data_IF_804116072671
#
_entry.id   IF_804116072671
#
_cell.length_a   1.000
_cell.length_b   1.000
_cell.length_c   1.000
_cell.angle_alpha   90.00
_cell.angle_beta   90.00
_cell.angle_gamma   90.00
#
_symmetry.space_group_name_H-M   'P 1'
#
loop_
_entity.id
_entity.type
_entity.pdbx_description
1 polymer ?
#
# COMPACT_ATOMS: atom_id res chain seq x y z
N UNK A 1 13.48 -7.08 3.66
CA UNK A 1 14.85 -7.33 3.64
C UNK A 1 15.28 -5.86 3.03
N UNK A 2 14.92 -4.56 3.58
CA UNK A 2 15.38 -3.43 3.11
C UNK A 2 16.36 -3.29 3.02
N UNK A 3 17.16 -3.36 1.65
CA UNK A 3 18.39 -3.40 1.31
C UNK A 3 18.93 -1.96 1.65
N UNK A 4 20.06 -2.03 2.99
CA UNK A 4 20.47 -0.74 3.75
C UNK A 4 21.53 -0.03 2.56
N UNK A 5 21.05 1.18 1.96
CA UNK A 5 22.32 1.55 0.94
C UNK A 5 23.39 2.22 1.94
N UNK A 6 24.22 1.74 2.23
CA UNK A 6 25.37 2.54 2.65
C UNK A 6 25.40 3.95 2.34
N UNK A 7 25.55 5.45 2.30
CA UNK A 7 25.48 7.03 2.15
C UNK A 7 27.27 6.71 1.68
N UNK A 8 27.34 7.15 0.34
CA UNK A 8 28.43 7.26 -0.45
C UNK A 8 28.81 8.93 0.21
N UNK A 9 30.10 9.09 0.26
CA UNK A 9 30.70 10.41 0.95
C UNK A 9 30.93 11.05 -0.32
N UNK A 10 29.75 12.77 -0.33
CA UNK A 10 30.23 13.64 -1.18
C UNK A 10 31.74 13.44 -2.14
N UNK A 11 32.36 13.65 -1.38
CA UNK A 11 33.84 13.55 -1.94
C UNK A 11 34.45 12.21 -3.37
N UNK A 12 33.58 11.17 -2.46
CA UNK A 12 33.82 10.22 -3.42
C UNK A 12 33.05 10.29 -4.71
N UNK A 13 31.59 10.75 -4.22
CA UNK A 13 30.43 11.06 -5.69
C UNK A 13 31.07 12.18 -6.69
N UNK A 14 31.64 13.40 -5.97
CA UNK A 14 32.22 14.24 -6.43
C UNK A 14 33.25 14.07 -8.10
N UNK A 15 34.06 13.55 -7.59
CA UNK A 15 34.98 12.64 -8.39
C UNK A 15 34.43 11.95 -9.34
N UNK A 16 33.56 10.78 -9.52
CA UNK A 16 32.91 9.99 -10.22
C UNK A 16 31.55 10.40 -10.85
N UNK A 17 31.04 11.08 -10.62
CA UNK A 17 30.07 11.77 -10.89
C UNK A 17 29.50 10.83 -12.44
N UNK A 18 29.94 10.84 -13.16
CA UNK A 18 29.78 10.21 -14.61
C UNK A 18 29.06 8.56 -14.29
N UNK A 19 30.52 8.15 -13.69
CA UNK A 19 30.16 6.37 -12.74
C UNK A 19 28.62 6.21 -11.98
N UNK A 20 28.35 6.84 -11.14
CA UNK A 20 27.32 6.78 -10.16
C UNK A 20 25.72 6.93 -11.05
N UNK A 21 26.02 7.78 -12.19
CA UNK A 21 24.75 8.42 -12.85
C UNK A 21 24.30 7.08 -13.99
N UNK A 22 25.89 6.36 -14.69
CA UNK A 22 24.84 5.28 -15.35
C UNK A 22 24.90 4.46 -14.62
N UNK A 23 25.64 4.01 -13.25
CA UNK A 23 25.22 2.67 -12.79
C UNK A 23 23.52 3.01 -12.01
N UNK A 24 23.01 3.77 -11.67
CA UNK A 24 21.88 4.61 -11.28
C UNK A 24 20.85 4.58 -12.29
N UNK A 25 21.28 4.86 -13.29
CA UNK A 25 20.38 4.64 -14.68
C UNK A 25 20.68 3.12 -14.90
N UNK A 26 21.40 2.29 -15.04
CA UNK A 26 21.58 0.74 -15.55
C UNK A 26 20.92 -0.13 -13.97
N UNK A 27 21.46 0.13 -13.19
CA UNK A 27 20.80 -0.78 -12.26
C UNK A 27 19.17 -0.62 -11.68
N UNK A 28 18.78 0.84 -11.59
CA UNK A 28 17.91 1.48 -11.19
C UNK A 28 17.36 1.49 -10.07
N UNK A 29 18.72 1.53 -9.24
CA UNK A 29 18.96 1.73 -7.57
C UNK A 29 19.50 2.83 -7.65
N UNK A 30 18.46 3.32 -6.36
CA UNK A 30 19.22 4.63 -5.43
C UNK A 30 20.57 5.09 -4.91
N UNK A 31 21.07 5.93 -4.91
CA UNK A 31 22.54 6.17 -4.38
C UNK A 31 22.13 7.39 -3.20
N UNK A 32 22.34 7.17 -2.09
CA UNK A 32 22.27 8.01 -1.40
C UNK A 32 23.73 9.20 -0.47
N UNK A 33 23.93 9.52 -1.04
CA UNK A 33 25.26 10.59 -1.31
C UNK A 33 25.26 11.59 0.47
N UNK A 34 26.03 11.60 1.50
CA UNK A 34 26.47 12.39 2.63
C UNK A 34 27.41 13.36 2.27
N UNK A 35 27.15 14.64 2.87
CA UNK A 35 28.71 15.58 2.87
C UNK A 35 28.65 15.40 3.89
N UNK A 36 29.79 16.03 4.08
CA UNK A 36 30.81 16.23 5.81
C UNK A 36 29.73 17.02 6.99
N UNK A 37 28.69 17.63 6.65
CA UNK A 37 27.82 18.08 7.51
C UNK A 37 26.57 17.05 7.80
N UNK A 38 26.73 16.41 7.25
CA UNK A 38 25.99 15.09 7.53
C UNK A 38 24.37 15.21 7.00
N UNK A 39 24.42 16.25 5.96
CA UNK A 39 23.33 16.21 4.78
C UNK A 39 23.06 15.22 3.83
N UNK A 40 22.14 14.84 3.75
CA UNK A 40 21.90 13.66 2.96
C UNK A 40 20.70 14.10 1.50
N UNK A 41 21.80 13.78 0.52
CA UNK A 41 20.91 13.43 -0.96
C UNK A 41 20.85 12.19 -1.57
N UNK A 42 19.70 12.17 -2.43
CA UNK A 42 19.16 10.53 -3.40
C UNK A 42 19.47 11.10 -4.59
N UNK A 43 20.01 10.56 -5.01
CA UNK A 43 20.10 10.19 -6.50
C UNK A 43 19.50 9.24 -6.93
N UNK A 44 18.45 9.27 -7.62
CA UNK A 44 17.17 7.89 -8.37
C UNK A 44 17.20 8.56 -9.84
N UNK A 45 16.75 7.56 -10.27
CA UNK A 45 16.40 7.60 -12.09
C UNK A 45 14.91 8.16 -12.43
N UNK A 46 15.23 9.37 -12.94
CA UNK A 46 13.84 9.67 -13.01
C UNK A 46 12.50 8.93 -13.80
N UNK A 47 13.01 8.48 -14.55
CA UNK A 47 11.70 7.12 -15.45
C UNK A 47 12.65 6.14 -14.65
N UNK A 48 11.34 5.90 -13.13
CA UNK A 48 11.26 4.71 -13.10
C UNK A 48 10.45 3.71 -13.78
N UNK A 49 11.37 2.34 -14.02
CA UNK A 49 10.59 1.47 -15.13
C UNK A 49 9.18 1.04 -14.09
N UNK A 50 8.05 1.31 -14.40
CA UNK A 50 6.96 1.20 -13.49
C UNK A 50 7.38 -0.93 -13.60
N UNK A 51 7.22 -0.78 -11.67
CA UNK A 51 7.84 -1.96 -11.43
C UNK A 51 6.30 -2.75 -11.73
N UNK A 52 5.95 -3.72 -12.62
CA UNK A 52 5.22 -3.93 -12.69
C UNK A 52 4.21 -4.85 -11.75
N UNK A 53 3.58 -4.23 -10.81
CA UNK A 53 2.84 -4.89 -9.89
C UNK A 53 2.23 -6.16 -9.80
N UNK A 54 2.26 -6.90 -8.99
CA UNK A 54 1.65 -8.42 -9.19
C UNK A 54 0.43 -8.54 -9.95
N UNK A 55 0.45 -8.92 -11.22
CA UNK A 55 -0.90 -9.15 -12.24
C UNK A 55 -1.55 -9.84 -11.05
N UNK A 56 -3.12 -8.86 -10.86
CA UNK A 56 -4.32 -9.20 -9.99
C UNK A 56 -4.77 -10.75 -10.63
N UNK A 57 -4.71 -11.76 -10.22
CA UNK A 57 -5.28 -12.83 -10.46
C UNK A 57 -6.82 -13.35 -10.30
N UNK A 58 -7.56 -14.18 -11.18
CA UNK A 58 -8.98 -14.23 -10.60
C UNK A 58 -9.10 -14.66 -9.29
N UNK A 59 -8.51 -15.47 -8.79
CA UNK A 59 -8.68 -15.81 -7.30
C UNK A 59 -8.33 -14.14 -6.00
N UNK A 60 -7.44 -13.37 -6.54
CA UNK A 60 -7.39 -12.06 -5.69
C UNK A 60 -8.38 -11.10 -6.23
N UNK A 61 -9.38 -11.49 -7.20
CA UNK A 61 -10.23 -10.81 -7.08
C UNK A 61 -11.75 -11.43 -7.08
N UNK A 62 -11.74 -12.44 -6.83
CA UNK A 62 -12.72 -13.09 -6.15
C UNK A 62 -12.96 -12.78 -4.70
N UNK A 63 -11.54 -13.33 -3.45
CA UNK A 63 -11.05 -12.76 -2.49
C UNK A 63 -11.73 -11.31 -2.30
N UNK A 64 -11.47 -10.38 -3.05
CA UNK A 64 -11.50 -8.94 -3.09
C UNK A 64 -13.38 -8.71 -2.96
N UNK A 65 -13.78 -9.29 -4.07
CA UNK A 65 -15.41 -9.30 -3.94
C UNK A 65 -16.15 -9.61 -3.18
N UNK A 66 -15.64 -11.42 -2.48
CA UNK A 66 -16.09 -11.72 -1.21
C UNK A 66 -15.52 -11.02 0.45
N UNK A 67 -15.09 -10.04 0.65
CA UNK A 67 -14.47 -9.12 1.27
C UNK A 67 -15.67 -8.05 1.38
N UNK A 68 -16.19 -7.88 -0.18
CA UNK A 68 -17.00 -6.66 -0.10
C UNK A 68 -18.60 -7.20 0.60
N UNK A 69 -18.69 -8.41 1.19
CA UNK A 69 -20.15 -8.90 1.82
C UNK A 69 -20.85 -8.86 0.76
N UNK A 70 -20.99 -9.17 -0.29
CA UNK A 70 -22.11 -9.66 -0.93
C UNK A 70 -23.22 -10.40 -0.63
N UNK A 71 -24.15 -9.85 -0.53
CA UNK A 71 -25.22 -11.02 -0.15
C UNK A 71 -25.55 -11.87 -0.88
N UNK A 72 -24.43 -12.39 -1.76
CA UNK A 72 -24.90 -13.96 -2.38
C UNK A 72 -25.22 -14.95 -1.47
N UNK A 73 -26.71 -15.03 -1.52
CA UNK A 73 -26.76 -16.57 -0.79
C UNK A 73 -27.86 -16.40 0.62
N UNK A 74 -27.83 -14.72 1.11
CA UNK A 74 -28.35 -14.32 2.18
C UNK A 74 -29.89 -14.35 1.57
N UNK A 75 -30.96 -14.56 2.43
CA UNK A 75 -32.68 -14.69 2.51
C UNK A 75 -32.89 -12.82 2.53
N UNK A 76 -32.44 -12.50 1.82
CA UNK A 76 -33.05 -10.52 2.23
C UNK A 76 -34.61 -10.65 2.71
N UNK A 77 -35.55 -11.12 1.85
CA UNK A 77 -37.04 -11.49 2.10
C UNK A 77 -37.22 -11.74 3.31
N UNK A 78 -36.42 -12.98 3.80
CA UNK A 78 -36.41 -13.15 5.79
C UNK A 78 -36.39 -12.39 6.40
N UNK A 79 -34.97 -12.14 6.12
CA UNK A 79 -34.13 -10.75 6.37
C UNK A 79 -34.91 -9.57 7.28
N UNK A 80 -35.65 -9.25 5.93
CA UNK A 80 -36.33 -8.13 6.33
C UNK A 80 -37.56 -8.44 7.34
N UNK A 81 -38.29 -9.58 6.69
CA UNK A 81 -39.38 -10.25 7.91
C UNK A 81 -38.88 -9.97 9.55
N UNK A 82 -37.80 -10.35 9.62
CA UNK A 82 -37.33 -11.26 11.21
C UNK A 82 -36.75 -10.06 11.78
N UNK A 83 -36.19 -8.66 10.81
CA UNK A 83 -36.01 -7.33 11.28
C UNK A 83 -37.38 -6.79 11.36
N UNK A 84 -38.86 -6.87 10.87
CA UNK A 84 -40.04 -6.18 10.79
C UNK A 84 -40.73 -6.42 12.37
N UNK A 85 -40.65 -7.97 12.11
CA UNK A 85 -41.25 -8.60 13.60
C UNK A 85 -40.32 -8.35 15.08
N UNK A 86 -39.13 -8.32 14.83
CA UNK A 86 -38.19 -7.66 16.27
C UNK A 86 -38.51 -6.41 16.58
N UNK A 87 -38.87 -5.21 15.20
CA UNK A 87 -39.23 -3.35 15.98
C UNK A 87 -40.39 -3.79 16.30
N UNK A 88 -41.14 -4.81 16.39
CA UNK A 88 -42.90 -4.36 16.69
C UNK A 88 -42.43 -5.08 18.46
N UNK A 89 -41.78 -6.05 18.85
CA UNK A 89 -41.53 -6.41 20.13
C UNK A 89 -40.68 -4.92 20.76
N UNK A 90 -42.08 -4.39 21.85
CA UNK A 90 -41.03 -3.49 22.84
C UNK A 90 -40.67 -4.39 24.51
N UNK A 91 -39.42 -4.48 24.11
CA UNK A 91 -38.32 -5.27 25.18
C UNK A 91 -38.31 -4.05 25.67
N UNK A 92 -38.31 -2.58 25.81
CA UNK A 92 -37.68 -1.44 27.13
C UNK A 92 -38.85 -1.42 27.77
N UNK A 93 -38.44 -2.14 29.13
CA UNK A 93 -39.51 -1.86 30.48
C UNK A 93 -39.71 -0.14 30.42
N UNK A 94 -40.96 -0.15 30.39
CA UNK A 94 -41.54 1.16 30.64
C UNK A 94 -41.20 2.13 31.80
N UNK A 95 -41.11 3.33 31.62
CA UNK A 95 -40.16 4.30 31.89
C UNK A 95 -41.24 4.92 32.33
N UNK A 96 -41.30 5.35 33.96
CA UNK A 96 -42.17 6.73 34.37
C UNK A 96 -41.47 8.20 34.34
N UNK A 97 -42.23 8.76 33.61
CA UNK A 97 -41.59 10.19 33.44
C UNK A 97 -42.44 10.96 34.48
#
# INVERSE_FOLDING_TARGET
>A
MSKETSPIPFTEFSNNVSRFFEQVISESKPVIVENEKGERAVLKPVISRKLQGRKKTQADREAFLSSLGGWKGVDVDQFLKDNEESRQLNTRPPVEL
#
